data_IF_822554892478
#
_entry.id   IF_822554892478
#
_cell.length_a   1.000
_cell.length_b   1.000
_cell.length_c   1.000
_cell.angle_alpha   90.00
_cell.angle_beta   90.00
_cell.angle_gamma   90.00
#
_symmetry.space_group_name_H-M   'P 1'
#
loop_
_entity.id
_entity.type
_entity.pdbx_description
1 polymer ?
#
# COMPACT_ATOMS: atom_id res chain seq x y z
N UNK A 1 -13.54 6.62 1.99
CA UNK A 1 -13.83 5.54 0.72
C UNK A 1 -13.36 6.13 -0.24
N UNK A 2 -14.38 7.18 -0.82
CA UNK A 2 -14.82 7.57 -2.26
C UNK A 2 -12.79 8.82 -2.95
N UNK A 3 -12.29 8.77 -1.69
CA UNK A 3 -10.81 9.39 -2.04
C UNK A 3 -9.96 8.28 -2.67
N UNK A 4 -9.99 7.56 -2.17
CA UNK A 4 -8.96 6.61 -2.58
C UNK A 4 -9.86 5.61 -3.81
N UNK A 5 -11.11 5.65 -4.10
CA UNK A 5 -11.24 4.96 -5.05
C UNK A 5 -11.29 6.35 -6.79
N UNK A 6 -11.47 7.46 -6.08
CA UNK A 6 -11.02 8.86 -6.88
C UNK A 6 -9.95 9.05 -7.77
N UNK A 7 -8.77 8.13 -6.81
CA UNK A 7 -7.61 8.07 -6.64
C UNK A 7 -7.08 7.03 -8.07
N UNK A 8 -7.69 5.72 -7.69
CA UNK A 8 -7.30 4.42 -8.77
C UNK A 8 -8.07 4.99 -10.10
N UNK A 9 -9.38 5.79 -10.38
CA UNK A 9 -10.10 6.09 -11.28
C UNK A 9 -9.03 6.84 -12.49
N UNK A 10 -8.11 7.81 -11.28
CA UNK A 10 -6.67 8.50 -12.00
C UNK A 10 -5.65 7.54 -12.34
N UNK A 11 -5.19 6.78 -11.50
CA UNK A 11 -4.59 6.21 -12.02
C UNK A 11 -4.71 5.41 -13.37
N UNK A 12 -6.01 5.04 -13.34
CA UNK A 12 -6.18 4.10 -14.46
C UNK A 12 -6.53 4.85 -15.72
N UNK A 13 -6.90 5.97 -15.20
CA UNK A 13 -7.23 7.31 -16.48
C UNK A 13 -8.61 6.44 -16.82
N UNK A 14 -9.47 6.68 -16.05
CA UNK A 14 -11.18 5.83 -16.61
C UNK A 14 -11.71 6.32 -15.23
N UNK A 15 -12.84 6.89 -16.43
CA UNK A 15 -14.26 7.68 -15.72
C UNK A 15 -15.25 6.97 -14.76
N UNK A 16 -15.73 7.37 -13.34
CA UNK A 16 -16.35 6.84 -12.57
C UNK A 16 -17.76 5.87 -13.70
N UNK A 17 -18.22 7.14 -14.70
CA UNK A 17 -19.38 6.16 -15.38
C UNK A 17 -18.58 4.82 -16.16
N UNK A 18 -17.11 4.92 -16.99
CA UNK A 18 -16.75 3.62 -17.57
C UNK A 18 -16.37 2.49 -16.37
N UNK A 19 -15.93 3.17 -14.96
CA UNK A 19 -16.09 1.51 -13.79
C UNK A 19 -17.45 0.95 -13.59
N UNK A 20 -18.62 1.98 -13.80
CA UNK A 20 -20.25 1.67 -13.36
C UNK A 20 -20.53 0.80 -14.63
N UNK A 21 -19.88 1.12 -15.71
CA UNK A 21 -20.36 0.06 -16.54
C UNK A 21 -19.56 -1.47 -16.71
N UNK A 22 -18.59 -0.88 -16.29
CA UNK A 22 -17.79 -2.36 -16.58
C UNK A 22 -18.03 -3.08 -15.14
N UNK A 23 -17.84 -3.07 -13.78
CA UNK A 23 -18.40 -3.70 -12.58
C UNK A 23 -19.95 -4.16 -12.99
N UNK A 24 -20.60 -3.05 -13.55
CA UNK A 24 -22.36 -3.83 -13.45
C UNK A 24 -22.82 -3.02 -11.95
N UNK A 25 -22.91 -1.58 -12.20
CA UNK A 25 -23.42 -0.97 -11.00
C UNK A 25 -23.92 0.34 -11.70
N UNK A 26 -24.89 1.19 -10.92
CA UNK A 26 -25.37 2.31 -11.57
C UNK A 26 -24.46 3.48 -11.38
N UNK A 27 -24.74 4.16 -12.49
CA UNK A 27 -23.57 6.05 -12.31
C UNK A 27 -24.17 6.31 -10.55
N UNK A 28 -25.61 6.49 -10.53
CA UNK A 28 -26.32 6.92 -9.15
C UNK A 28 -25.82 6.26 -7.93
N UNK A 29 -25.20 5.22 -7.43
CA UNK A 29 -24.57 5.13 -6.36
C UNK A 29 -23.24 5.53 -6.01
N UNK A 30 -22.60 5.63 -7.30
CA UNK A 30 -21.23 6.19 -7.32
C UNK A 30 -21.28 7.80 -7.02
N UNK A 31 -22.27 8.76 -7.22
CA UNK A 31 -22.48 9.46 -7.12
C UNK A 31 -22.92 9.72 -6.08
N UNK A 32 -23.44 8.86 -5.02
CA UNK A 32 -24.24 9.06 -2.91
C UNK A 32 -22.59 8.75 -2.79
N UNK A 33 -22.08 7.47 -3.28
CA UNK A 33 -20.68 7.24 -2.00
C UNK A 33 -19.98 8.62 -2.17
N UNK A 34 -20.01 9.32 -3.32
CA UNK A 34 -19.29 10.59 -3.43
C UNK A 34 -19.83 11.99 -2.19
N UNK A 35 -20.73 11.91 -2.33
CA UNK A 35 -21.81 12.71 -1.58
C UNK A 35 -21.60 12.39 -0.06
N UNK A 36 -21.31 11.19 0.15
CA UNK A 36 -21.41 10.36 1.59
C UNK A 36 -22.95 10.24 1.86
N UNK A 37 -23.90 10.16 1.33
CA UNK A 37 -24.87 9.50 1.16
C UNK A 37 -25.54 8.30 1.20
N UNK A 38 -24.70 7.49 0.77
CA UNK A 38 -24.69 6.15 1.15
C UNK A 38 -23.51 5.06 0.84
N UNK A 39 -24.01 3.76 2.02
CA UNK A 39 -22.43 3.69 2.30
C UNK A 39 -22.55 2.25 1.00
N UNK A 40 -21.77 1.71 0.27
CA UNK A 40 -21.22 0.75 -0.36
C UNK A 40 -21.44 -0.34 0.44
N UNK A 41 -22.05 -1.30 -0.19
CA UNK A 41 -22.61 -2.95 -0.07
C UNK A 41 -21.41 -3.67 0.02
N UNK A 42 -21.05 -4.77 0.65
CA UNK A 42 -19.60 -5.29 1.01
C UNK A 42 -19.72 -5.94 -0.90
N UNK A 43 -20.28 -6.33 -1.47
CA UNK A 43 -20.70 -7.32 -2.93
C UNK A 43 -19.86 -6.39 -3.66
N UNK A 44 -20.42 -4.97 -4.15
CA UNK A 44 -19.99 -3.72 -4.75
C UNK A 44 -18.41 -3.54 -4.72
N UNK A 45 -17.72 -3.76 -3.22
CA UNK A 45 -16.24 -3.33 -2.94
C UNK A 45 -15.52 -4.21 -3.39
N UNK A 46 -15.77 -5.69 -3.33
CA UNK A 46 -14.81 -6.62 -3.74
C UNK A 46 -15.28 -6.77 -5.27
N UNK A 47 -16.27 -6.26 -5.90
CA UNK A 47 -16.16 -5.80 -7.40
C UNK A 47 -15.35 -4.55 -8.23
N UNK A 48 -15.14 -3.80 -7.19
CA UNK A 48 -13.97 -2.96 -7.61
C UNK A 48 -12.49 -2.98 -7.36
N UNK A 49 -12.84 -3.73 -5.47
CA UNK A 49 -11.35 -4.06 -5.53
C UNK A 49 -11.08 -5.55 -6.75
N UNK A 50 -11.22 -6.33 -7.01
CA UNK A 50 -11.19 -6.96 -8.18
C UNK A 50 -10.54 -6.51 -9.30
N UNK A 51 -11.31 -5.18 -9.66
CA UNK A 51 -11.80 -4.39 -10.95
C UNK A 51 -9.97 -3.84 -11.14
N UNK A 52 -9.67 -3.04 -9.71
CA UNK A 52 -8.05 -2.68 -10.04
C UNK A 52 -7.39 -3.16 -9.52
N UNK A 53 -7.45 -5.00 -9.13
CA UNK A 53 -6.71 -5.34 -8.08
C UNK A 53 -5.80 -5.01 -7.05
N UNK A 54 -6.86 -4.64 -6.63
CA UNK A 54 -6.57 -4.07 -4.89
C UNK A 54 -7.16 -4.79 -4.06
N UNK A 55 -7.03 -4.63 -2.79
CA UNK A 55 -7.84 -5.74 -0.99
C UNK A 55 -9.26 -4.36 -1.20
N UNK A 56 -10.16 -5.37 -0.34
CA UNK A 56 -11.02 -4.34 -0.16
C UNK A 56 -11.08 -3.14 1.04
N UNK A 57 -10.04 -3.70 2.42
CA UNK A 57 -9.58 -2.81 2.93
C UNK A 57 -8.97 -1.65 2.25
N UNK A 58 -7.83 -1.53 1.49
CA UNK A 58 -7.68 -0.49 0.65
C UNK A 58 -8.76 0.09 0.43
N UNK A 59 -10.34 -0.06 -0.32
CA UNK A 59 -10.92 0.79 -0.58
C UNK A 59 -11.30 1.39 0.77
N UNK A 60 -11.99 0.49 1.66
CA UNK A 60 -12.39 1.18 2.77
C UNK A 60 -11.92 2.23 3.79
N UNK A 61 -10.43 2.23 3.32
CA UNK A 61 -9.53 2.75 4.42
C UNK A 61 -9.26 1.78 5.34
N UNK A 62 -10.22 0.68 5.71
CA UNK A 62 -9.46 -0.09 6.73
C UNK A 62 -8.09 -1.23 6.74
N UNK A 63 -7.74 -1.32 5.78
CA UNK A 63 -6.02 -1.21 5.34
C UNK A 63 -6.10 0.01 6.68
N UNK A 64 -4.76 -0.43 7.32
CA UNK A 64 -4.04 0.79 8.28
C UNK A 64 -3.58 1.98 7.16
N UNK A 65 -4.03 3.18 7.56
CA UNK A 65 -3.07 4.10 6.72
C UNK A 65 -1.80 4.14 6.96
N UNK A 66 -0.82 3.36 5.67
CA UNK A 66 0.37 3.67 5.66
C UNK A 66 1.17 5.20 5.87
N UNK A 67 1.34 5.37 7.16
CA UNK A 67 1.57 7.27 6.67
C UNK A 67 2.19 7.63 6.06
N UNK A 68 1.82 8.54 5.77
CA UNK A 68 2.94 9.30 4.69
C UNK A 68 4.15 9.62 5.06
N UNK A 69 5.29 9.36 4.49
CA UNK A 69 6.94 9.43 4.83
C UNK A 69 7.39 10.39 4.99
N UNK A 70 7.05 11.13 6.32
CA UNK A 70 7.63 12.00 7.04
C UNK A 70 7.92 11.95 8.34
N UNK A 71 8.91 12.05 8.83
CA UNK A 71 9.54 11.83 10.43
C UNK A 71 10.90 10.63 10.67
N UNK A 72 11.73 10.89 9.98
CA UNK A 72 12.94 10.86 11.39
C UNK A 72 14.14 10.44 10.17
N UNK A 73 15.16 11.54 9.39
CA UNK A 73 16.22 11.33 8.86
C UNK A 73 17.36 10.31 9.48
N UNK A 74 17.28 10.54 10.94
CA UNK A 74 18.47 9.82 12.05
C UNK A 74 18.03 8.66 12.05
N UNK A 75 16.84 8.29 12.16
CA UNK A 75 16.37 6.56 12.19
C UNK A 75 16.51 6.13 11.00
N UNK A 76 16.70 6.44 9.65
CA UNK A 76 16.57 5.87 8.64
C UNK A 76 17.98 5.97 8.42
N UNK A 77 18.93 6.69 8.39
CA UNK A 77 20.62 7.04 9.19
C UNK A 77 20.96 5.37 9.47
N UNK A 78 20.47 5.34 11.18
CA UNK A 78 20.69 4.08 11.80
C UNK A 78 20.41 2.97 11.37
N UNK A 79 19.13 2.90 10.57
CA UNK A 79 18.63 1.25 9.54
C UNK A 79 19.67 1.51 8.36
N UNK A 80 20.15 2.02 8.15
CA UNK A 80 21.39 2.20 6.91
C UNK A 80 22.39 1.61 7.44
N UNK A 81 23.01 2.15 8.54
CA UNK A 81 24.06 1.37 9.19
C UNK A 81 24.03 0.24 9.36
N UNK A 82 22.86 -0.01 10.37
CA UNK A 82 22.56 -1.00 11.15
C UNK A 82 22.65 -2.82 9.57
N UNK A 83 21.68 -2.23 8.64
CA UNK A 83 22.13 -2.87 7.21
C UNK A 83 23.48 -2.88 7.12
N UNK A 84 24.01 -1.90 7.27
CA UNK A 84 25.67 -1.98 6.55
C UNK A 84 26.46 -2.74 7.65
N UNK A 85 25.69 -3.07 8.92
CA UNK A 85 26.71 -3.63 9.83
C UNK A 85 26.56 -5.30 9.60
N UNK A 86 25.34 -5.71 9.29
CA UNK A 86 24.44 -6.39 9.15
C UNK A 86 24.93 -7.16 7.73
N UNK A 87 25.48 -6.40 6.69
CA UNK A 87 25.56 -7.43 5.18
C UNK A 87 27.32 -7.33 5.55
N UNK A 88 28.23 -6.68 6.49
CA UNK A 88 29.33 -7.00 6.78
C UNK A 88 29.24 -8.13 8.11
N UNK A 89 28.96 -8.60 8.53
CA UNK A 89 28.78 -9.71 9.58
C UNK A 89 28.64 -10.60 8.67
N UNK A 90 30.44 -11.49 8.57
CA UNK A 90 30.11 -12.58 8.02
C UNK A 90 29.45 -13.89 8.12
N UNK A 91 28.96 -14.13 9.56
CA UNK A 91 27.95 -15.19 9.77
C UNK A 91 26.28 -15.15 9.35
N UNK A 92 26.25 -13.99 8.49
CA UNK A 92 25.13 -13.72 7.74
C UNK A 92 25.54 -13.68 6.41
N UNK A 93 24.86 -15.29 5.98
CA UNK A 93 25.87 -15.98 5.37
C UNK A 93 25.62 -15.42 3.47
N UNK A 94 26.61 -15.10 3.16
CA UNK A 94 26.74 -14.88 1.71
C UNK A 94 25.73 -14.76 0.61
N UNK A 95 24.90 -16.18 0.44
CA UNK A 95 24.09 -16.52 -0.35
C UNK A 95 22.71 -16.44 -0.01
N UNK A 96 22.39 -16.28 1.70
CA UNK A 96 20.94 -15.95 1.87
C UNK A 96 21.03 -14.10 1.59
N UNK A 97 22.06 -13.24 1.97
CA UNK A 97 22.34 -11.91 1.97
C UNK A 97 21.86 -11.44 0.30
N UNK A 98 22.39 -12.66 -0.88
CA UNK A 98 22.78 -12.86 -2.49
C UNK A 98 21.34 -12.81 -2.25
N UNK A 99 20.47 -13.87 -2.15
CA UNK A 99 19.35 -14.31 -2.43
C UNK A 99 17.74 -13.19 -1.67
N UNK A 100 18.13 -12.52 -1.08
CA UNK A 100 17.22 -11.49 -0.74
C UNK A 100 17.60 -10.44 -1.45
N UNK A 101 18.31 -9.83 -1.51
CA UNK A 101 18.68 -8.71 -2.23
C UNK A 101 18.68 -8.89 -4.14
N UNK A 102 19.14 -10.41 -4.57
CA UNK A 102 18.28 -10.59 -5.69
C UNK A 102 16.96 -10.33 -5.98
N UNK A 103 16.21 -11.06 -4.96
CA UNK A 103 14.72 -11.49 -4.58
C UNK A 103 13.70 -9.73 -4.76
N UNK A 104 14.95 -8.84 -3.53
CA UNK A 104 14.18 -7.92 -4.07
C UNK A 104 14.53 -6.94 -5.01
N UNK A 105 15.77 -7.06 -5.10
CA UNK A 105 15.81 -6.47 -7.12
C UNK A 105 15.01 -7.15 -7.94
N UNK A 106 14.63 -8.22 -8.10
CA UNK A 106 13.84 -8.65 -9.03
C UNK A 106 11.97 -8.16 -8.94
N UNK A 107 12.13 -7.72 -7.74
CA UNK A 107 10.35 -7.03 -7.45
C UNK A 107 10.63 -6.03 -8.65
N UNK A 108 8.98 -5.17 -9.27
CA UNK A 108 8.88 -3.84 -9.71
C UNK A 108 9.61 -2.99 -9.17
N UNK A 109 9.96 -1.74 -9.60
CA UNK A 109 9.77 -0.88 -8.36
C UNK A 109 8.97 0.01 -7.70
N UNK A 110 7.24 -0.53 -8.02
CA UNK A 110 6.57 -0.32 -7.45
C UNK A 110 6.47 -1.37 -6.29
N UNK A 111 6.57 -2.37 -6.20
CA UNK A 111 6.60 -3.25 -4.84
C UNK A 111 7.76 -3.51 -4.03
N UNK A 112 9.35 -2.82 -4.88
CA UNK A 112 10.04 -2.43 -3.86
C UNK A 112 9.76 -1.41 -3.27
N UNK A 113 9.48 -0.08 -3.91
CA UNK A 113 8.79 1.14 -2.82
C UNK A 113 7.80 0.80 -1.60
N UNK A 114 7.08 -0.38 -1.94
CA UNK A 114 5.83 -1.17 -1.22
C UNK A 114 6.61 -1.63 -0.14
N UNK A 115 7.74 -2.26 -0.53
CA UNK A 115 8.20 -3.42 1.20
C UNK A 115 9.14 -2.21 1.80
N UNK A 116 9.52 -1.26 1.04
CA UNK A 116 10.72 0.02 1.93
C UNK A 116 9.82 0.50 3.03
N UNK A 117 8.24 1.39 2.28
CA UNK A 117 7.08 1.66 2.74
C UNK A 117 6.93 0.92 4.13
N UNK A 118 6.60 -0.40 3.71
CA UNK A 118 6.22 -1.28 4.86
C UNK A 118 7.15 -1.52 6.33
N UNK A 119 8.66 -1.92 5.69
CA UNK A 119 9.85 -2.25 6.53
C UNK A 119 9.58 -0.73 7.63
N UNK A 120 9.94 0.41 6.99
CA UNK A 120 9.43 1.47 7.71
C UNK A 120 8.49 1.75 8.55
N UNK A 121 7.46 1.07 8.29
CA UNK A 121 6.49 1.35 9.29
C UNK A 121 6.28 0.05 10.62
N UNK A 122 6.40 -1.17 10.28
CA UNK A 122 7.38 -2.06 11.01
C UNK A 122 8.09 -1.50 11.85
N UNK A 123 9.45 -0.82 11.83
CA UNK A 123 9.84 -0.06 12.88
C UNK A 123 9.27 0.78 13.73
N UNK A 124 8.20 1.38 13.11
CA UNK A 124 7.35 2.54 14.20
C UNK A 124 6.65 2.17 14.94
N UNK A 125 6.29 0.57 14.73
CA UNK A 125 5.35 0.00 15.60
C UNK A 125 6.09 -0.42 16.92
N UNK A 126 7.17 -0.78 16.25
CA UNK A 126 8.14 -1.36 17.97
C UNK A 126 8.66 -0.55 18.72
N UNK A 127 8.56 1.22 17.88
CA UNK A 127 9.00 2.30 19.24
C UNK A 127 7.76 2.52 19.86
N UNK A 128 6.11 1.94 19.54
CA UNK A 128 5.29 2.74 20.21
C UNK A 128 4.98 1.97 21.27
N UNK A 129 5.30 0.90 21.58
CA UNK A 129 5.39 -0.55 22.38
C UNK A 129 6.42 -0.54 23.64
N UNK A 130 7.04 0.51 23.32
CA UNK A 130 8.30 0.74 24.75
C UNK A 130 7.89 1.94 25.38
N UNK A 131 6.77 2.63 25.21
CA UNK A 131 6.21 3.75 26.20
C UNK A 131 5.46 3.09 26.73
#
# INVERSE_FOLDING_TARGET
MYERLDSLLKKHGITAYRLAKEVGMSQSSLSEWKRGNSIPKYDKLVKIAQYFNVSVSYLTGSEAQLPEPGGDAALLEKLTTLLKEKLADPEWSDEQSKLNFALFNSLSEEKQAEALRYLRYLVSLQEAEKL
#
